data_IF_549115980879
#
_entry.id   IF_549115980879
#
_cell.length_a   1.000
_cell.length_b   1.000
_cell.length_c   1.000
_cell.angle_alpha   90.00
_cell.angle_beta   90.00
_cell.angle_gamma   90.00
#
_symmetry.space_group_name_H-M   'P 1'
#
loop_
_entity.id
_entity.type
_entity.pdbx_description
1 polymer ?
#
# COMPACT_ATOMS: atom_id res chain seq x y z
N UNK A 1 6.47 47.06 49.01
CA UNK A 1 5.45 45.62 49.47
C UNK A 1 4.28 46.08 48.33
N UNK A 2 4.11 44.74 47.39
CA UNK A 2 2.54 44.74 46.80
C UNK A 2 2.84 43.24 46.75
N UNK A 3 1.58 42.94 47.19
CA UNK A 3 1.11 41.63 47.00
C UNK A 3 1.09 40.62 45.92
N UNK A 4 1.30 39.92 45.60
CA UNK A 4 1.54 39.14 44.38
C UNK A 4 -0.02 38.03 44.83
N UNK A 5 -1.18 38.25 43.98
CA UNK A 5 -2.64 37.33 43.65
C UNK A 5 -2.09 36.27 43.08
N UNK A 6 -2.84 35.07 43.57
CA UNK A 6 -2.52 33.99 42.98
C UNK A 6 -4.17 33.71 42.37
N UNK A 7 -3.74 33.25 40.95
CA UNK A 7 -4.19 32.50 40.07
C UNK A 7 -3.90 31.54 39.62
N UNK A 8 -5.39 30.73 40.34
CA UNK A 8 -5.56 29.22 40.34
C UNK A 8 -4.97 28.61 38.87
N UNK A 9 -3.98 27.94 38.41
CA UNK A 9 -4.28 27.26 37.62
C UNK A 9 -4.99 25.81 37.12
N UNK A 10 -5.85 25.30 36.60
CA UNK A 10 -6.69 24.54 36.05
C UNK A 10 -6.04 23.09 36.30
N UNK A 11 -6.48 21.88 37.11
CA UNK A 11 -6.14 20.79 37.20
C UNK A 11 -6.58 20.32 35.49
N UNK A 12 -5.53 19.94 34.68
CA UNK A 12 -5.60 19.02 33.60
C UNK A 12 -5.49 17.69 34.58
N UNK A 13 -7.03 16.60 33.78
CA UNK A 13 -6.79 15.62 34.47
C UNK A 13 -5.63 14.85 33.83
N UNK A 14 -4.45 14.25 34.61
CA UNK A 14 -4.09 13.22 34.28
C UNK A 14 -4.40 11.87 33.65
N UNK A 15 -4.66 12.09 32.57
CA UNK A 15 -5.18 10.28 31.74
C UNK A 15 -3.87 9.42 32.12
N UNK A 16 -4.10 8.56 33.03
CA UNK A 16 -3.17 7.29 32.98
C UNK A 16 -3.14 6.33 32.09
N UNK A 17 -2.32 6.08 30.88
CA UNK A 17 -1.54 5.39 30.17
C UNK A 17 -1.66 4.01 30.72
N UNK A 18 -2.58 3.20 30.22
CA UNK A 18 -2.58 1.60 31.02
C UNK A 18 -1.36 0.91 30.33
N UNK A 19 -0.59 0.36 30.80
CA UNK A 19 0.32 -0.47 30.10
C UNK A 19 0.14 -1.41 29.82
N UNK A 20 -0.30 -2.03 28.71
CA UNK A 20 -0.59 -3.03 28.04
C UNK A 20 0.52 -4.56 28.62
N UNK A 21 0.03 -5.44 29.48
CA UNK A 21 0.77 -6.75 29.68
C UNK A 21 1.36 -7.41 28.52
N UNK A 22 2.18 -8.13 28.03
CA UNK A 22 3.33 -8.48 26.71
C UNK A 22 2.17 -10.09 26.73
N UNK A 23 0.93 -10.29 27.22
CA UNK A 23 0.22 -11.47 26.77
C UNK A 23 -0.86 -11.95 26.00
N UNK A 24 -1.56 -10.69 25.46
CA UNK A 24 -2.19 -10.51 24.05
C UNK A 24 -1.52 -10.99 22.89
N UNK A 25 -0.72 -11.82 23.10
CA UNK A 25 -0.72 -12.09 21.32
C UNK A 25 -0.78 -13.03 20.86
N UNK A 26 -1.04 -12.91 19.90
CA UNK A 26 -1.94 -13.93 18.94
C UNK A 26 -3.33 -14.33 18.75
N UNK A 27 -4.03 -13.66 17.99
CA UNK A 27 -5.13 -14.33 17.23
C UNK A 27 -5.67 -13.15 16.19
N UNK A 28 -5.24 -13.18 15.12
CA UNK A 28 -5.91 -13.14 13.59
C UNK A 28 -6.18 -13.67 13.08
N UNK A 29 -7.47 -14.29 13.93
CA UNK A 29 -8.20 -15.72 13.15
C UNK A 29 -9.71 -15.38 13.15
N UNK A 30 -9.78 -14.40 12.44
CA UNK A 30 -11.35 -13.67 12.12
C UNK A 30 -11.30 -13.69 10.32
N UNK A 31 -11.04 -14.97 9.91
CA UNK A 31 -11.68 -15.44 8.64
C UNK A 31 -13.43 -15.56 8.95
N UNK A 32 -13.91 -14.52 8.93
CA UNK A 32 -15.78 -14.34 9.44
C UNK A 32 -16.03 -14.76 7.91
N UNK A 33 -16.57 -16.27 8.42
CA UNK A 33 -18.00 -16.80 6.98
C UNK A 33 -19.62 -16.29 7.58
N UNK A 34 -19.10 -14.57 7.41
CA UNK A 34 -20.28 -13.83 8.18
C UNK A 34 -20.71 -13.49 7.09
N UNK A 35 -22.35 -12.64 6.86
CA UNK A 35 -22.87 -12.17 5.96
C UNK A 35 -22.12 -11.43 5.43
N UNK A 36 -21.73 -11.36 3.56
CA UNK A 36 -20.98 -10.67 3.11
C UNK A 36 -21.71 -8.84 2.62
N UNK A 37 -20.60 -8.24 2.79
CA UNK A 37 -20.95 -6.55 2.84
C UNK A 37 -22.22 -6.20 1.86
N UNK A 38 -22.30 -6.56 0.44
CA UNK A 38 -23.19 -6.58 -0.59
C UNK A 38 -24.57 -7.24 -0.07
N UNK A 39 -24.78 -8.48 0.76
CA UNK A 39 -25.96 -8.59 1.23
C UNK A 39 -26.93 -8.31 2.29
N UNK A 40 -25.91 -7.30 3.05
CA UNK A 40 -26.26 -5.93 3.61
C UNK A 40 -26.91 -4.89 3.37
N UNK A 41 -25.99 -4.31 2.40
CA UNK A 41 -26.35 -3.46 1.11
C UNK A 41 -27.35 -3.46 0.35
N UNK A 42 -27.85 -4.56 0.17
CA UNK A 42 -29.22 -4.96 -0.85
C UNK A 42 -30.38 -4.90 0.54
N UNK A 43 -30.03 -5.57 1.61
CA UNK A 43 -30.93 -5.93 2.45
C UNK A 43 -31.67 -4.57 2.90
N UNK A 44 -30.39 -3.75 3.39
CA UNK A 44 -30.99 -2.32 3.68
C UNK A 44 -31.54 -1.29 2.68
N UNK A 45 -32.06 -2.07 0.97
CA UNK A 45 -32.65 -1.11 0.38
C UNK A 45 -31.64 -0.16 -0.27
N UNK A 46 -30.43 -0.15 -0.46
CA UNK A 46 -29.48 0.74 -1.05
C UNK A 46 -29.13 0.05 -2.53
N UNK A 47 -29.87 0.14 -3.55
CA UNK A 47 -29.43 -0.39 -4.92
C UNK A 47 -27.97 0.05 -5.18
N UNK A 48 -27.90 1.44 -4.75
CA UNK A 48 -26.68 2.03 -5.45
C UNK A 48 -26.18 2.93 -4.13
N UNK A 49 -25.12 2.06 -3.32
CA UNK A 49 -24.24 2.29 -2.00
C UNK A 49 -23.71 3.37 -2.51
N UNK A 50 -23.04 4.19 -1.67
CA UNK A 50 -22.19 5.23 -1.69
C UNK A 50 -20.55 4.74 -2.17
N UNK A 51 -20.63 3.14 -1.56
CA UNK A 51 -19.15 2.79 -1.46
C UNK A 51 -19.84 1.18 -0.58
N UNK A 52 -19.37 -0.21 -0.65
CA UNK A 52 -19.62 -0.98 -0.20
C UNK A 52 -18.07 -1.95 0.74
N UNK A 53 -17.53 -1.88 1.85
CA UNK A 53 -16.51 -2.05 2.29
C UNK A 53 -16.21 -3.12 3.46
N UNK A 54 -15.76 -4.31 4.13
CA UNK A 54 -16.02 -5.00 5.05
C UNK A 54 -16.03 -4.32 6.51
N UNK A 55 -15.24 -3.01 6.69
CA UNK A 55 -15.80 -2.51 8.13
C UNK A 55 -15.09 -0.81 8.08
N UNK A 56 -15.79 -0.06 8.08
CA UNK A 56 -15.27 1.08 8.26
C UNK A 56 -14.50 1.93 8.87
N UNK A 57 -14.78 0.91 10.51
CA UNK A 57 -13.91 1.30 11.18
C UNK A 57 -12.69 1.02 11.62
N UNK A 58 -11.78 0.54 10.02
CA UNK A 58 -10.49 0.46 10.00
C UNK A 58 -9.85 1.33 9.31
N UNK A 59 -10.45 2.14 8.90
CA UNK A 59 -9.93 3.57 8.05
C UNK A 59 -8.84 4.34 8.75
N UNK A 60 -8.61 4.38 10.15
CA UNK A 60 -7.58 5.20 10.96
C UNK A 60 -5.96 4.19 10.24
N UNK A 61 -6.57 2.62 10.36
CA UNK A 61 -4.87 1.91 10.25
C UNK A 61 -5.41 2.00 8.92
N UNK A 62 -6.05 1.80 8.24
CA UNK A 62 -5.81 1.86 6.68
C UNK A 62 -4.69 3.26 5.78
N UNK A 63 -5.31 4.27 6.74
CA UNK A 63 -4.50 5.52 5.98
C UNK A 63 -3.46 5.37 5.84
N UNK A 64 -2.82 4.91 7.40
CA UNK A 64 -1.78 4.86 7.73
C UNK A 64 -0.57 3.98 6.81
N UNK A 65 -1.23 2.91 6.09
CA UNK A 65 -0.16 2.15 5.30
C UNK A 65 -0.41 3.01 4.38
N UNK A 66 -1.28 4.35 3.72
CA UNK A 66 -1.30 4.57 1.95
C UNK A 66 -0.11 5.48 2.33
N UNK A 67 0.08 6.30 4.00
CA UNK A 67 0.87 7.19 4.09
C UNK A 67 2.52 7.18 3.82
N UNK A 68 2.56 5.64 4.16
CA UNK A 68 3.90 4.85 4.07
C UNK A 68 4.38 4.75 2.51
N UNK A 69 2.94 4.15 1.92
CA UNK A 69 3.10 3.96 0.56
C UNK A 69 3.82 4.88 -0.35
N UNK A 70 3.37 5.91 0.12
CA UNK A 70 3.21 7.40 -0.69
C UNK A 70 5.01 7.74 -0.64
N UNK A 71 5.77 7.56 0.84
CA UNK A 71 6.82 7.36 0.94
C UNK A 71 7.78 6.60 -0.13
N UNK A 72 7.14 5.31 -0.14
CA UNK A 72 7.75 4.44 -1.35
C UNK A 72 7.39 4.72 -2.61
N UNK A 73 6.83 5.54 -2.86
CA UNK A 73 6.41 5.69 -4.09
C UNK A 73 6.56 7.36 -4.98
N UNK A 74 7.58 7.19 -4.64
CA UNK A 74 8.34 8.79 -5.29
C UNK A 74 8.07 9.12 -6.51
N UNK A 75 8.04 8.50 -7.85
CA UNK A 75 7.36 8.50 -8.76
C UNK A 75 6.39 9.40 -9.13
N UNK A 76 5.10 8.37 -8.29
CA UNK A 76 4.23 8.87 -8.73
C UNK A 76 3.44 10.24 -7.60
N UNK A 77 4.06 10.47 -6.56
CA UNK A 77 4.20 11.55 -5.62
C UNK A 77 5.02 12.99 -6.06
N UNK A 78 5.99 13.12 -7.34
CA UNK A 78 6.46 13.52 -8.19
C UNK A 78 5.49 14.15 -9.12
N UNK A 79 4.84 13.25 -9.88
CA UNK A 79 4.10 13.49 -10.99
C UNK A 79 2.55 13.92 -10.12
N UNK A 80 2.28 13.86 -9.06
CA UNK A 80 1.04 14.46 -8.40
C UNK A 80 1.40 15.91 -8.27
N UNK A 81 2.09 16.35 -7.65
CA UNK A 81 3.22 17.58 -7.25
C UNK A 81 3.51 18.16 -8.70
N UNK A 82 3.55 17.49 -10.02
CA UNK A 82 4.35 18.61 -10.89
C UNK A 82 2.38 18.77 -11.78
N UNK A 83 1.83 18.20 -11.64
CA UNK A 83 0.80 18.30 -12.57
C UNK A 83 -0.59 18.57 -11.44
N UNK A 84 -0.62 19.27 -10.44
CA UNK A 84 -1.56 19.40 -9.53
C UNK A 84 -2.38 20.25 -9.51
N UNK A 85 -2.22 21.68 -10.14
CA UNK A 85 -2.44 23.18 -10.56
C UNK A 85 -3.14 22.76 -11.73
N UNK A 86 -2.49 21.86 -12.80
CA UNK A 86 -3.06 22.06 -14.21
C UNK A 86 -4.48 21.13 -14.21
N UNK A 87 -4.92 20.33 -13.12
CA UNK A 87 -5.93 19.37 -13.14
C UNK A 87 -6.20 18.72 -14.59
N UNK A 88 -5.43 18.02 -15.20
CA UNK A 88 -5.12 17.26 -16.67
C UNK A 88 -6.32 16.14 -16.69
N UNK A 89 -6.94 15.86 -15.61
CA UNK A 89 -8.15 14.87 -15.42
C UNK A 89 -9.24 15.33 -14.71
N UNK A 90 -9.70 16.61 -15.16
CA UNK A 90 -10.68 17.53 -14.76
C UNK A 90 -11.97 16.96 -15.80
N UNK A 91 -13.18 16.90 -15.04
CA UNK A 91 -14.18 15.69 -15.96
C UNK A 91 -14.19 14.21 -16.19
N UNK A 92 -12.70 13.83 -15.51
CA UNK A 92 -12.42 12.10 -15.92
C UNK A 92 -13.19 11.75 -15.24
N UNK A 93 -13.84 10.75 -15.54
CA UNK A 93 -15.00 9.95 -14.54
C UNK A 93 -14.68 8.50 -14.74
N UNK A 94 -13.53 8.11 -13.89
CA UNK A 94 -12.91 6.43 -13.94
C UNK A 94 -13.23 5.44 -13.37
N UNK A 95 -13.55 4.63 -14.26
CA UNK A 95 -13.86 2.86 -12.87
C UNK A 95 -12.80 2.88 -13.42
N UNK A 96 -12.16 2.18 -11.99
CA UNK A 96 -10.99 1.45 -11.58
C UNK A 96 -11.40 -0.18 -11.13
N UNK A 97 -10.37 -0.86 -11.72
CA UNK A 97 -10.73 -2.18 -11.32
C UNK A 97 -9.31 -2.94 -11.33
N UNK A 98 -8.81 -2.71 -10.25
CA UNK A 98 -7.54 -3.31 -10.03
C UNK A 98 -8.01 -4.08 -8.75
N UNK A 99 -6.35 -4.37 -8.15
CA UNK A 99 -6.35 -4.88 -6.93
C UNK A 99 -6.34 -3.61 -6.01
N UNK A 100 -6.65 -4.00 -4.70
CA UNK A 100 -6.77 -2.69 -3.56
C UNK A 100 -6.42 -2.67 -2.32
N UNK A 101 -5.00 -2.26 -2.84
CA UNK A 101 -3.90 -2.11 -1.84
C UNK A 101 -3.56 -0.63 -1.51
N UNK A 102 -2.07 -0.28 -0.38
CA UNK A 102 -2.61 1.26 -0.10
C UNK A 102 -1.62 1.66 -1.54
N UNK A 103 -0.91 0.83 -2.35
CA UNK A 103 -0.37 1.53 -3.34
C UNK A 103 -1.59 1.45 -4.64
N UNK A 104 -2.35 1.15 -4.67
CA UNK A 104 -3.28 1.67 -5.29
C UNK A 104 -4.54 2.78 -4.93
N UNK A 105 -4.50 2.84 -3.43
CA UNK A 105 -4.91 3.68 -3.04
C UNK A 105 -4.05 5.14 -3.60
N UNK A 106 -2.38 5.07 -3.52
CA UNK A 106 -2.05 6.35 -3.90
C UNK A 106 -2.44 6.41 -5.27
N UNK A 107 -2.25 6.16 -5.63
CA UNK A 107 -2.32 6.00 -7.10
C UNK A 107 -4.35 6.73 -7.69
N UNK A 108 -5.11 6.27 -6.65
CA UNK A 108 -6.68 6.50 -6.70
C UNK A 108 -6.67 7.83 -6.22
N UNK A 109 -5.90 8.43 -4.85
CA UNK A 109 -5.74 9.55 -4.45
C UNK A 109 -4.99 10.69 -5.46
N UNK A 110 -3.68 10.35 -6.26
CA UNK A 110 -3.30 10.85 -7.48
C UNK A 110 -3.93 11.12 -8.19
N UNK A 111 -4.81 10.23 -8.98
CA UNK A 111 -6.47 9.98 -10.21
C UNK A 111 -7.23 11.67 -9.58
N UNK A 112 -7.28 11.58 -8.59
CA UNK A 112 -8.63 12.63 -7.65
C UNK A 112 -7.53 14.04 -7.95
N UNK A 113 -6.87 14.11 -6.95
CA UNK A 113 -5.51 15.01 -7.09
C UNK A 113 -5.32 16.13 -8.35
N UNK A 114 -5.43 15.07 -9.94
CA UNK A 114 -5.78 15.25 -10.56
C UNK A 114 -6.60 15.79 -11.69
N UNK A 115 -7.98 15.64 -10.86
CA UNK A 115 -9.11 16.30 -11.43
C UNK A 115 -10.30 15.20 -11.42
N UNK A 116 -9.83 13.84 -11.47
CA UNK A 116 -10.93 12.97 -11.88
C UNK A 116 -11.77 12.50 -10.66
N UNK A 117 -12.70 11.88 -11.29
CA UNK A 117 -14.01 11.16 -10.11
C UNK A 117 -13.66 9.89 -10.11
N UNK A 118 -13.51 9.06 -9.06
CA UNK A 118 -13.35 7.68 -9.39
C UNK A 118 -14.11 6.86 -8.83
N UNK A 119 -14.73 5.76 -9.21
CA UNK A 119 -15.42 4.63 -8.71
C UNK A 119 -14.01 3.04 -8.90
N UNK A 120 -14.34 2.70 -7.87
CA UNK A 120 -13.35 1.48 -7.65
C UNK A 120 -13.67 0.37 -7.16
N UNK A 121 -13.61 -1.25 -8.00
CA UNK A 121 -13.95 -2.49 -7.92
C UNK A 121 -12.32 -3.30 -7.36
N UNK A 122 -12.15 -4.28 -6.97
CA UNK A 122 -11.32 -5.43 -6.81
C UNK A 122 -11.30 -5.80 -8.17
N UNK A 123 -10.06 -6.46 -8.78
CA UNK A 123 -9.96 -7.31 -9.63
C UNK A 123 -10.13 -8.62 -9.57
N UNK A 124 -9.84 -8.70 -8.15
CA UNK A 124 -9.23 -10.46 -7.76
C UNK A 124 -10.15 -10.31 -5.90
N UNK A 125 -11.05 -11.27 -5.95
CA UNK A 125 -11.35 -12.14 -4.91
C UNK A 125 -10.56 -12.06 -3.30
N UNK A 126 -9.23 -12.46 -3.21
CA UNK A 126 -8.62 -12.14 -1.95
C UNK A 126 -7.64 -11.20 -2.32
N UNK A 127 -7.42 -9.73 -2.76
CA UNK A 127 -6.61 -8.99 -3.26
C UNK A 127 -6.99 -7.59 -2.40
N UNK A 128 -7.85 -7.39 -1.94
CA UNK A 128 -8.24 -6.23 -1.09
C UNK A 128 -7.65 -6.16 0.64
N UNK A 129 -7.13 -5.19 0.74
CA UNK A 129 -6.61 -4.48 2.15
C UNK A 129 -7.87 -4.26 2.42
N UNK A 130 -8.18 -4.73 3.71
CA UNK A 130 -9.91 -4.43 4.11
C UNK A 130 -9.68 -2.91 4.65
N UNK A 131 -9.15 -2.72 5.39
CA UNK A 131 -8.16 -0.98 6.01
C UNK A 131 -7.91 -0.16 5.19
N UNK A 132 -7.65 -0.54 3.80
CA UNK A 132 -6.91 0.23 2.71
C UNK A 132 -8.73 0.46 2.21
N UNK A 133 -9.10 -0.53 2.05
CA UNK A 133 -10.82 -0.11 1.11
C UNK A 133 -11.49 0.88 2.44
N UNK A 134 -11.07 0.79 3.70
CA UNK A 134 -12.32 1.30 4.32
C UNK A 134 -11.31 2.77 4.55
N UNK A 135 -10.33 3.17 4.20
CA UNK A 135 -10.01 4.76 4.49
C UNK A 135 -10.19 5.00 3.06
N UNK A 136 -10.08 4.37 2.15
CA UNK A 136 -10.81 5.13 0.78
C UNK A 136 -11.96 5.51 0.59
N UNK A 137 -13.17 4.49 1.57
CA UNK A 137 -14.55 4.86 1.72
C UNK A 137 -14.30 6.22 2.69
N UNK A 138 -13.78 5.85 3.31
CA UNK A 138 -14.04 6.89 4.82
C UNK A 138 -13.60 8.32 3.86
N UNK A 139 -12.15 8.39 3.24
CA UNK A 139 -11.93 9.47 2.38
C UNK A 139 -12.99 10.26 1.22
N UNK A 140 -14.40 9.69 1.19
CA UNK A 140 -15.45 9.85 0.22
C UNK A 140 -14.89 8.94 -0.91
N UNK A 141 -14.45 7.98 -1.09
CA UNK A 141 -13.78 7.61 -2.65
C UNK A 141 -15.44 6.32 -2.73
N UNK A 142 -15.89 6.06 -3.37
CA UNK A 142 -16.31 5.00 -4.29
C UNK A 142 -16.11 3.84 -4.30
N UNK A 143 -15.43 2.95 -3.17
CA UNK A 143 -14.85 1.56 -3.26
C UNK A 143 -15.93 0.36 -2.85
N UNK A 144 -15.89 -0.26 -3.79
CA UNK A 144 -17.14 -1.66 -3.45
C UNK A 144 -16.02 -2.90 -3.63
N UNK A 145 -15.19 -3.20 -2.97
CA UNK A 145 -14.03 -4.22 -2.27
C UNK A 145 -14.37 -4.75 -1.50
N UNK A 146 -13.90 -5.74 -0.54
CA UNK A 146 -13.02 -6.71 0.70
C UNK A 146 -12.92 -7.69 0.22
N UNK A 147 -12.19 -8.59 1.40
CA UNK A 147 -11.13 -9.69 1.38
C UNK A 147 -12.40 -10.73 1.75
N UNK A 148 -12.26 -11.34 0.45
CA UNK A 148 -13.14 -12.83 0.40
C UNK A 148 -14.58 -12.71 -0.20
N UNK A 149 -14.43 -12.09 -1.23
CA UNK A 149 -15.45 -11.49 -1.93
C UNK A 149 -15.90 -13.23 -2.58
N UNK A 150 -17.11 -13.41 -2.87
CA UNK A 150 -17.30 -14.59 -3.88
C UNK A 150 -17.91 -14.04 -5.08
N UNK A 151 -17.97 -15.05 -5.77
CA UNK A 151 -17.48 -14.53 -7.50
C UNK A 151 -19.19 -13.80 -7.64
N UNK A 152 -20.13 -14.00 -7.23
CA UNK A 152 -21.22 -13.08 -7.25
C UNK A 152 -20.85 -11.64 -6.53
N UNK A 153 -20.69 -11.41 -5.62
CA UNK A 153 -20.35 -10.00 -4.90
C UNK A 153 -18.90 -9.32 -5.66
N UNK A 154 -17.92 -10.39 -6.16
CA UNK A 154 -17.10 -9.80 -7.52
C UNK A 154 -17.96 -9.01 -8.70
N UNK A 155 -18.86 -9.85 -9.25
CA UNK A 155 -19.49 -9.20 -10.26
C UNK A 155 -20.37 -7.69 -9.65
N UNK A 156 -21.03 -8.19 -8.86
CA UNK A 156 -21.58 -7.02 -8.44
C UNK A 156 -20.62 -5.68 -8.06
N UNK A 157 -19.71 -5.91 -7.45
CA UNK A 157 -18.73 -4.68 -6.83
C UNK A 157 -18.77 -3.70 -8.37
N UNK A 158 -18.29 -4.90 -9.07
CA UNK A 158 -17.66 -4.22 -10.76
C UNK A 158 -18.75 -3.66 -11.64
N UNK A 159 -20.14 -4.20 -11.36
CA UNK A 159 -20.88 -3.44 -11.72
C UNK A 159 -21.73 -2.49 -11.19
N UNK A 160 -21.53 -2.34 -9.38
CA UNK A 160 -21.65 -1.01 -9.23
C UNK A 160 -20.96 0.42 -9.46
N UNK A 161 -19.41 -0.02 -9.71
CA UNK A 161 -18.76 0.83 -10.20
C UNK A 161 -19.36 1.12 -12.01
N UNK A 162 -19.33 0.42 -12.80
CA UNK A 162 -19.73 0.91 -14.13
C UNK A 162 -21.34 1.42 -14.53
N UNK A 163 -22.19 1.20 -13.66
CA UNK A 163 -23.81 1.28 -13.84
C UNK A 163 -23.27 2.79 -13.79
N UNK A 164 -24.40 3.53 -15.13
CA UNK A 164 -24.46 4.80 -15.36
C UNK A 164 -25.54 4.92 -14.13
N UNK A 165 -25.46 6.39 -13.31
CA UNK A 165 -26.82 7.02 -12.63
C UNK A 165 -26.88 8.23 -13.25
N UNK A 166 -27.44 9.15 -12.41
CA UNK A 166 -28.04 10.35 -12.89
C UNK A 166 -26.90 11.11 -12.48
N UNK A 167 -26.18 11.43 -11.66
CA UNK A 167 -24.72 11.92 -11.55
C UNK A 167 -23.44 11.31 -12.22
N UNK A 168 -23.56 10.11 -11.91
CA UNK A 168 -22.06 9.38 -12.97
C UNK A 168 -22.58 8.99 -14.25
N UNK A 169 -21.35 8.97 -15.32
CA UNK A 169 -21.48 8.17 -16.53
C UNK A 169 -20.15 8.01 -16.71
N UNK A 170 -19.36 6.63 -16.38
CA UNK A 170 -17.69 6.40 -17.03
C UNK A 170 -17.24 7.17 -18.48
N UNK A 171 -16.42 7.80 -18.36
CA UNK A 171 -16.15 8.36 -19.62
C UNK A 171 -14.44 7.31 -19.92
N UNK A 172 -14.01 6.54 -18.66
CA UNK A 172 -12.51 5.88 -18.82
C UNK A 172 -12.55 4.61 -17.89
N UNK A 173 -11.76 4.16 -18.57
CA UNK A 173 -11.35 2.72 -17.42
C UNK A 173 -10.17 2.32 -17.44
N UNK A 174 -9.87 2.48 -16.14
CA UNK A 174 -8.74 1.83 -15.65
C UNK A 174 -8.67 0.03 -15.23
N UNK A 175 -7.96 -0.86 -15.93
CA UNK A 175 -8.63 -2.31 -16.04
C UNK A 175 -6.98 -2.93 -15.41
N UNK A 176 -7.34 -3.75 -14.87
CA UNK A 176 -6.21 -5.06 -14.91
C UNK A 176 -6.56 -6.04 -15.06
N UNK A 177 -6.78 -6.83 -15.85
CA UNK A 177 -7.07 -8.59 -15.83
C UNK A 177 -8.24 -8.43 -17.23
N UNK A 178 -8.88 -7.08 -17.54
CA UNK A 178 -9.70 -6.91 -18.66
C UNK A 178 -11.59 -7.19 -18.29
N UNK A 179 -11.45 -7.14 -16.97
CA UNK A 179 -13.05 -7.36 -16.46
C UNK A 179 -14.17 -6.34 -16.05
N UNK A 180 -13.58 -5.25 -15.82
CA UNK A 180 -14.34 -4.07 -16.15
C UNK A 180 -14.68 -3.74 -17.49
N UNK A 181 -13.83 -4.23 -18.40
CA UNK A 181 -13.77 -4.00 -19.68
C UNK A 181 -14.98 -4.71 -20.28
N UNK A 182 -14.78 -6.02 -20.14
CA UNK A 182 -16.00 -7.04 -20.22
C UNK A 182 -17.19 -7.08 -19.81
N UNK A 183 -17.33 -6.61 -18.77
CA UNK A 183 -18.69 -5.85 -18.05
C UNK A 183 -19.44 -5.07 -18.67
N UNK A 184 -18.33 -4.35 -18.67
CA UNK A 184 -18.95 -2.58 -19.41
C UNK A 184 -19.12 -2.89 -20.89
N UNK A 185 -18.92 -3.75 -21.83
CA UNK A 185 -19.23 -4.07 -23.01
C UNK A 185 -20.45 -4.95 -23.07
N UNK A 186 -20.11 -5.51 -22.36
CA UNK A 186 -21.52 -6.67 -22.62
C UNK A 186 -22.91 -5.94 -21.60
N UNK A 187 -23.02 -5.69 -20.70
CA UNK A 187 -24.02 -5.21 -19.87
C UNK A 187 -24.24 -3.83 -19.93
N UNK A 188 -23.32 -2.76 -20.56
CA UNK A 188 -23.83 -1.55 -20.61
C UNK A 188 -22.94 -0.98 -21.46
N UNK A 189 -23.33 -1.58 -22.60
CA UNK A 189 -22.82 -1.01 -23.79
C UNK A 189 -23.20 0.18 -24.60
N UNK A 190 -24.19 0.65 -24.17
CA UNK A 190 -24.62 1.64 -24.47
C UNK A 190 -23.60 2.92 -23.65
N UNK A 191 -23.30 2.62 -22.97
CA UNK A 191 -22.14 3.99 -22.34
C UNK A 191 -20.92 3.60 -22.46
N UNK A 192 -20.17 2.38 -23.06
CA UNK A 192 -19.10 1.95 -23.25
C UNK A 192 -18.71 2.25 -24.58
N UNK A 193 -19.57 3.12 -25.35
CA UNK A 193 -19.67 3.74 -26.87
C UNK A 193 -18.94 5.16 -26.29
N UNK A 194 -19.13 5.92 -25.14
CA UNK A 194 -18.74 6.83 -23.87
C UNK A 194 -18.04 6.79 -23.59
N UNK A 195 -17.36 5.73 -23.49
CA UNK A 195 -15.44 5.79 -22.72
C UNK A 195 -14.64 5.87 -23.90
N UNK A 196 -13.88 6.88 -23.55
CA UNK A 196 -12.85 8.00 -24.46
C UNK A 196 -11.49 7.02 -24.36
N UNK A 197 -11.38 6.43 -23.17
CA UNK A 197 -10.34 5.29 -23.35
C UNK A 197 -10.09 4.24 -22.42
N UNK A 198 -9.26 3.13 -22.56
CA UNK A 198 -9.31 1.96 -22.02
C UNK A 198 -7.66 2.05 -21.31
N UNK A 199 -7.44 2.18 -19.89
CA UNK A 199 -5.64 2.28 -19.67
C UNK A 199 -5.51 0.61 -19.05
N UNK A 200 -4.80 -0.51 -19.52
CA UNK A 200 -4.72 -1.97 -19.11
C UNK A 200 -3.61 -2.06 -18.95
N UNK A 201 -3.83 -2.59 -17.49
CA UNK A 201 -2.43 -3.26 -16.82
C UNK A 201 -1.43 -4.55 -16.91
N UNK A 202 -2.51 -5.22 -17.27
CA UNK A 202 -2.20 -6.86 -17.10
C UNK A 202 -1.57 -7.44 -18.68
N UNK A 203 -0.73 -8.83 -18.82
CA UNK A 203 -0.46 -9.03 -19.68
C UNK A 203 -1.82 -9.98 -20.62
N UNK A 204 -2.53 -10.33 -19.77
CA UNK A 204 -4.36 -11.21 -19.64
C UNK A 204 -5.39 -10.34 -20.18
N UNK A 205 -5.15 -9.11 -19.56
CA UNK A 205 -5.96 -7.61 -19.88
C UNK A 205 -5.81 -7.27 -21.56
N UNK A 206 -4.64 -6.95 -21.43
CA UNK A 206 -3.81 -6.39 -23.26
C UNK A 206 -4.54 -7.35 -24.54
N UNK A 207 -4.37 -8.59 -23.54
CA UNK A 207 -4.36 -10.19 -24.83
C UNK A 207 -6.48 -10.27 -25.06
N UNK A 208 -6.51 -9.67 -24.21
CA UNK A 208 -8.18 -9.88 -24.48
C UNK A 208 -8.31 -8.49 -25.18
N UNK A 209 -7.80 -7.46 -25.09
CA UNK A 209 -8.24 -6.41 -26.01
C UNK A 209 -7.46 -6.45 -27.58
N UNK A 210 -6.30 -7.00 -27.49
CA UNK A 210 -6.12 -7.65 -28.64
C UNK A 210 -7.03 -8.63 -29.76
N UNK A 211 -7.36 -9.40 -28.69
CA UNK A 211 -8.77 -10.53 -29.69
C UNK A 211 -9.72 -9.72 -30.05
N UNK A 212 -10.23 -8.39 -29.15
CA UNK A 212 -11.53 -7.50 -29.69
C UNK A 212 -11.20 -6.97 -30.35
N UNK A 213 -9.88 -6.12 -30.63
CA UNK A 213 -9.02 -5.36 -31.87
C UNK A 213 -9.15 -5.96 -33.10
N UNK A 214 -8.56 -7.34 -32.83
CA UNK A 214 -8.74 -8.50 -34.06
C UNK A 214 -9.90 -8.43 -34.66
N UNK A 215 -10.96 -9.27 -33.95
CA UNK A 215 -12.79 -8.94 -34.01
C UNK A 215 -13.23 -7.87 -34.55
N UNK A 216 -12.80 -6.59 -34.49
CA UNK A 216 -13.58 -5.31 -34.89
C UNK A 216 -14.59 -4.70 -33.57
N UNK A 217 -14.25 -5.50 -32.75
CA UNK A 217 -15.56 -4.99 -31.19
C UNK A 217 -14.88 -4.17 -30.53
N UNK A 218 -13.27 -3.73 -30.37
CA UNK A 218 -13.18 -2.53 -29.46
C UNK A 218 -13.39 -1.24 -30.56
N UNK A 219 -14.54 -0.78 -29.81
CA UNK A 219 -15.18 0.46 -30.83
C UNK A 219 -14.17 1.95 -30.03
N UNK A 220 -13.34 1.70 -28.72
CA UNK A 220 -12.96 2.89 -28.03
C UNK A 220 -11.43 2.47 -28.09
N UNK A 221 -10.11 3.80 -28.32
CA UNK A 221 -8.93 3.32 -27.86
C UNK A 221 -8.68 2.88 -26.49
N UNK A 222 -7.83 1.56 -26.36
CA UNK A 222 -7.10 1.15 -25.46
C UNK A 222 -5.80 1.48 -25.57
N UNK A 223 -5.03 1.77 -24.50
CA UNK A 223 -3.62 2.21 -24.03
C UNK A 223 -2.96 0.68 -22.81
N UNK A 224 -2.02 -0.29 -23.60
CA UNK A 224 -1.63 -1.12 -23.19
C UNK A 224 0.04 -0.52 -21.98
N UNK A 225 -0.41 -0.44 -20.70
CA UNK A 225 0.92 -0.04 -19.93
C UNK A 225 1.73 -1.00 -19.81
N UNK A 226 1.31 -2.45 -19.66
CA UNK A 226 2.09 -3.84 -19.28
C UNK A 226 3.47 -3.95 -20.05
N UNK A 227 3.13 -3.12 -21.62
CA UNK A 227 4.34 -2.88 -22.07
C UNK A 227 5.79 -2.24 -22.39
N UNK A 228 5.49 -1.12 -21.22
CA UNK A 228 5.96 0.09 -20.65
C UNK A 228 7.12 -0.35 -20.24
N UNK A 229 8.66 -0.05 -20.41
CA UNK A 229 9.35 -0.80 -19.80
C UNK A 229 9.68 -1.15 -18.84
N UNK A 230 9.45 0.14 -18.18
CA UNK A 230 9.28 -0.06 -16.35
C UNK A 230 8.33 -0.71 -15.57
N UNK A 231 7.26 -1.11 -16.41
CA UNK A 231 6.28 -2.26 -15.60
C UNK A 231 6.82 -3.24 -16.22
N UNK A 232 6.94 -3.48 -17.33
CA UNK A 232 7.59 -5.15 -17.68
C UNK A 232 8.69 -5.88 -16.98
N UNK A 233 9.80 -4.55 -17.08
CA UNK A 233 10.77 -4.89 -16.42
C UNK A 233 11.26 -4.75 -15.09
N UNK A 234 10.42 -4.39 -14.45
CA UNK A 234 10.54 -4.01 -12.73
C UNK A 234 9.27 -4.55 -12.12
N UNK A 235 7.90 -4.31 -12.87
CA UNK A 235 6.97 -4.76 -11.66
C UNK A 235 6.90 -6.57 -12.00
N UNK A 236 6.80 -7.10 -13.21
CA UNK A 236 6.69 -8.17 -13.50
C UNK A 236 7.99 -9.42 -13.28
N UNK A 237 9.24 -8.45 -12.88
CA UNK A 237 10.24 -9.25 -12.90
C UNK A 237 10.78 -9.10 -11.58
N UNK A 238 10.99 -8.19 -10.71
CA UNK A 238 11.24 -7.82 -9.46
C UNK A 238 10.50 -7.72 -7.96
N UNK A 239 8.76 -7.20 -8.83
CA UNK A 239 7.82 -7.53 -7.81
C UNK A 239 7.16 -8.80 -7.24
N UNK A 240 7.45 -9.76 -7.92
CA UNK A 240 7.02 -11.26 -8.06
C UNK A 240 7.14 -11.83 -7.30
N UNK A 241 7.87 -11.16 -5.62
CA UNK A 241 8.77 -12.03 -4.95
C UNK A 241 8.33 -11.52 -3.30
N UNK A 242 7.70 -10.05 -3.43
CA UNK A 242 6.82 -9.65 -2.40
C UNK A 242 6.75 -8.23 -2.19
N UNK A 243 5.19 -7.36 -1.59
CA UNK A 243 4.84 -6.46 -1.32
C UNK A 243 5.78 -4.96 -1.52
N UNK A 244 7.33 -5.26 -1.46
CA UNK A 244 8.24 -4.37 -1.13
C UNK A 244 9.34 -4.42 -2.16
N UNK A 245 9.31 -3.63 -2.98
CA UNK A 245 10.32 -3.97 -4.19
C UNK A 245 11.64 -3.88 -3.67
N UNK A 246 12.22 -5.00 -3.63
CA UNK A 246 13.78 -5.41 -2.90
C UNK A 246 14.96 -4.44 -4.23
N UNK A 247 14.61 -4.25 -5.24
CA UNK A 247 15.49 -4.66 -6.47
C UNK A 247 16.07 -2.75 -6.60
N UNK A 248 17.55 -2.75 -6.33
CA UNK A 248 17.84 -1.22 -6.41
C UNK A 248 17.77 -0.89 -4.87
N UNK A 249 17.55 -1.43 -3.92
CA UNK A 249 17.48 -0.77 -2.60
C UNK A 249 19.07 -0.84 -2.10
N UNK A 250 19.51 -0.05 -1.29
CA UNK A 250 20.54 -0.22 -0.26
C UNK A 250 20.07 -1.53 1.28
N UNK A 251 20.41 -1.83 1.24
CA UNK A 251 20.41 -2.81 2.70
C UNK A 251 21.41 -2.71 3.23
N UNK A 252 22.24 -3.02 4.76
CA UNK A 252 23.15 -3.18 5.55
C UNK A 252 23.01 -4.46 5.99
N UNK A 253 23.54 -5.48 5.97
CA UNK A 253 23.48 -6.85 6.85
C UNK A 253 24.81 -6.48 8.30
N UNK A 254 24.29 -6.73 9.11
CA UNK A 254 25.27 -6.72 10.34
C UNK A 254 25.66 -7.82 10.80
N UNK A 255 27.08 -8.17 10.75
CA UNK A 255 27.52 -9.30 11.11
C UNK A 255 27.17 -10.54 9.94
N UNK A 256 28.16 -11.48 9.61
CA UNK A 256 28.16 -11.74 8.30
C UNK A 256 28.74 -13.76 8.71
N UNK A 257 28.28 -14.38 10.11
CA UNK A 257 27.93 -15.57 10.17
C UNK A 257 27.05 -16.21 9.54
N UNK A 258 26.87 -17.12 9.57
CA UNK A 258 25.35 -17.77 8.71
C UNK A 258 23.98 -17.80 8.44
N UNK A 259 23.78 -17.04 9.83
CA UNK A 259 22.58 -16.12 9.31
C UNK A 259 23.22 -14.99 8.15
N UNK A 260 24.03 -14.48 8.55
CA UNK A 260 24.51 -12.41 8.05
C UNK A 260 24.35 -13.30 6.21
N UNK A 261 25.01 -14.63 6.01
CA UNK A 261 25.52 -14.86 4.80
C UNK A 261 23.91 -15.34 4.31
N UNK A 262 22.89 -15.88 4.90
CA UNK A 262 21.94 -16.36 4.52
C UNK A 262 21.06 -15.09 3.94
N UNK A 263 20.94 -13.72 5.06
CA UNK A 263 20.20 -12.82 4.75
C UNK A 263 21.03 -12.03 3.20
N UNK A 264 22.41 -11.57 2.98
CA UNK A 264 23.09 -11.06 2.15
C UNK A 264 22.39 -11.65 0.74
N UNK A 265 22.54 -13.07 0.97
CA UNK A 265 22.08 -14.13 -0.61
C UNK A 265 20.51 -13.75 -0.74
N UNK A 266 20.06 -14.02 -0.07
CA UNK A 266 18.01 -13.45 -0.11
C UNK A 266 17.86 -12.09 -0.82
N UNK A 267 18.83 -10.82 -0.01
CA UNK A 267 19.06 -9.82 -0.32
C UNK A 267 19.41 -9.31 -1.90
N UNK A 268 20.66 -9.97 -2.14
CA UNK A 268 20.92 -9.85 -3.25
C UNK A 268 20.05 -11.24 -4.61
N UNK A 269 19.75 -11.92 -3.85
CA UNK A 269 18.83 -12.68 -5.22
C UNK A 269 17.74 -11.56 -5.30
N UNK A 270 17.50 -10.65 -4.43
CA UNK A 270 16.33 -9.86 -4.79
C UNK A 270 16.82 -8.92 -5.36
N UNK A 271 18.30 -8.56 -5.51
CA UNK A 271 18.65 -7.47 -6.59
C UNK A 271 18.83 -6.50 -5.29
N UNK A 272 19.43 -6.13 -4.39
CA UNK A 272 19.38 -5.14 -3.52
C UNK A 272 20.97 -4.93 -3.81
N UNK A 273 21.32 -3.36 -3.77
CA UNK A 273 22.82 -3.22 -3.06
C UNK A 273 23.02 -3.69 -1.45
N UNK A 274 23.45 -4.63 -1.32
CA UNK A 274 24.19 -5.37 0.07
C UNK A 274 25.75 -4.15 0.35
N UNK A 275 25.35 -3.94 1.33
CA UNK A 275 26.51 -4.10 2.48
C UNK A 275 26.54 -4.84 3.49
N UNK A 276 27.94 -4.94 3.74
CA UNK A 276 27.88 -5.89 5.22
C UNK A 276 29.13 -5.06 5.98
N UNK A 277 28.85 -5.64 7.00
CA UNK A 277 29.19 -5.02 8.51
C UNK A 277 29.97 -6.28 9.09
N UNK A 278 31.33 -6.59 9.35
CA UNK A 278 31.96 -7.63 10.78
C UNK A 278 32.74 -6.59 11.30
N UNK A 279 32.88 -7.81 12.63
CA UNK A 279 33.95 -7.49 13.86
C UNK A 279 35.15 -8.62 12.66
N UNK A 280 34.38 -9.50 12.86
CA UNK A 280 35.09 -10.76 12.58
C UNK A 280 36.28 -10.72 10.99
N UNK A 281 37.70 -10.54 11.23
CA UNK A 281 38.31 -10.65 9.33
C UNK A 281 37.98 -11.62 9.03
N UNK A 282 37.88 -13.05 9.45
CA UNK A 282 37.47 -13.95 8.36
C UNK A 282 36.23 -13.49 7.86
N UNK A 283 35.43 -13.70 8.64
CA UNK A 283 33.77 -13.44 7.82
C UNK A 283 33.93 -12.58 6.90
N UNK A 284 34.60 -10.98 7.59
CA UNK A 284 34.01 -9.51 6.69
C UNK A 284 35.46 -10.56 5.18
N UNK A 285 36.24 -11.05 5.30
CA UNK A 285 36.90 -11.71 3.62
C UNK A 285 36.41 -12.50 3.58
N UNK A 286 35.37 -13.52 3.89
CA UNK A 286 34.47 -14.09 3.40
C UNK A 286 33.32 -13.22 2.61
N UNK A 287 32.65 -12.24 3.54
CA UNK A 287 31.97 -11.20 2.61
C UNK A 287 32.63 -10.43 1.36
N UNK A 288 33.75 -10.01 1.64
CA UNK A 288 34.24 -9.47 0.48
C UNK A 288 34.43 -10.41 -0.94
N UNK A 289 34.94 -11.92 -1.06
CA UNK A 289 34.91 -13.00 -1.44
C UNK A 289 33.91 -12.93 -2.14
N UNK A 290 32.30 -13.17 -1.53
CA UNK A 290 31.09 -13.68 -2.12
C UNK A 290 30.64 -12.51 -2.70
N UNK A 291 31.14 -10.92 -2.94
CA UNK A 291 30.87 -10.15 -3.79
C UNK A 291 30.01 -8.76 -2.91
N UNK A 292 30.26 -9.07 -1.82
CA UNK A 292 29.44 -7.49 -1.01
C UNK A 292 31.18 -6.63 -0.53
N UNK A 293 30.18 -5.63 -0.46
CA UNK A 293 31.31 -4.37 -0.03
C UNK A 293 31.23 -4.25 1.90
N UNK A 294 32.39 -4.72 2.14
CA UNK A 294 32.50 -4.27 3.91
C UNK A 294 32.37 -3.36 4.30
N UNK A 295 31.45 -2.40 4.93
CA UNK A 295 31.84 -1.13 5.95
C UNK A 295 31.34 -1.26 7.18
N UNK A 296 31.73 0.44 7.46
CA UNK A 296 31.79 0.13 9.37
C UNK A 296 30.47 0.90 9.55
N UNK A 297 30.01 0.66 10.38
CA UNK A 297 28.98 1.17 11.78
C UNK A 297 29.83 1.05 12.47
N UNK A 298 29.45 2.39 12.96
CA UNK A 298 30.29 2.84 14.47
C UNK A 298 29.97 2.10 15.33
N UNK A 299 30.60 1.78 16.71
CA UNK A 299 30.55 1.16 17.93
C UNK A 299 29.44 0.60 18.07
N UNK A 300 28.89 -0.85 18.35
CA UNK A 300 27.41 -1.35 18.25
C UNK A 300 26.48 -1.64 17.16
N UNK A 301 25.19 -2.70 17.08
CA UNK A 301 24.94 -3.03 15.99
C UNK A 301 24.03 -2.11 15.32
N UNK A 302 23.05 -1.66 16.15
CA UNK A 302 22.43 -0.34 15.68
C UNK A 302 21.99 0.67 16.91
N UNK A 303 22.20 1.70 17.21
CA UNK A 303 22.27 2.71 18.32
C UNK A 303 21.06 3.45 18.36
N UNK A 304 21.00 4.74 18.96
CA UNK A 304 19.79 5.33 18.64
C UNK A 304 20.39 6.92 17.66
N UNK A 305 21.91 6.83 17.82
CA UNK A 305 22.45 7.65 16.63
C UNK A 305 22.64 7.13 15.68
N UNK A 306 22.61 5.60 15.36
CA UNK A 306 22.49 5.31 13.93
C UNK A 306 20.82 5.81 13.25
N UNK A 307 20.09 5.07 14.32
CA UNK A 307 18.78 5.35 13.94
C UNK A 307 18.54 6.69 12.89
N UNK A 308 18.94 7.82 14.12
CA UNK A 308 18.59 9.04 14.02
C UNK A 308 19.07 9.63 12.32
N UNK A 309 20.34 8.92 11.92
CA UNK A 309 21.09 9.20 10.92
C UNK A 309 20.59 8.43 9.61
N UNK A 310 19.78 7.43 9.72
CA UNK A 310 19.16 6.95 8.77
C UNK A 310 18.49 7.75 7.67
N UNK A 311 17.92 7.03 6.48
CA UNK A 311 16.64 8.01 6.08
C UNK A 311 15.32 8.01 5.89
N UNK A 312 14.49 9.04 6.09
CA UNK A 312 13.12 8.73 6.05
C UNK A 312 12.48 7.36 5.76
N UNK A 313 11.79 6.76 6.10
CA UNK A 313 11.32 5.47 5.35
C UNK A 313 12.42 4.32 5.42
N UNK A 314 13.21 4.50 6.11
CA UNK A 314 14.76 3.35 6.36
C UNK A 314 13.60 1.91 7.24
N UNK A 315 13.43 0.83 7.08
CA UNK A 315 13.17 -0.16 7.45
C UNK A 315 14.22 -0.61 8.31
N UNK A 316 14.17 -1.13 9.33
CA UNK A 316 14.70 -1.90 10.44
C UNK A 316 14.52 -2.99 11.11
N UNK A 317 14.64 -3.90 10.93
CA UNK A 317 14.60 -5.42 10.94
C UNK A 317 15.52 -6.44 12.30
N UNK A 318 15.51 -7.21 12.86
CA UNK A 318 16.35 -7.89 13.64
C UNK A 318 16.21 -9.31 13.07
N UNK A 319 17.27 -10.14 12.86
CA UNK A 319 17.40 -11.26 12.34
C UNK A 319 18.10 -12.26 13.49
N UNK A 320 18.63 -11.78 14.17
CA UNK A 320 19.54 -12.13 15.54
C UNK A 320 18.82 -13.04 16.65
N UNK A 321 19.19 -13.38 17.85
CA UNK A 321 18.35 -13.94 19.22
C UNK A 321 18.12 -12.87 19.93
N UNK A 322 18.77 -12.03 20.03
CA UNK A 322 18.05 -11.19 21.18
C UNK A 322 17.84 -9.54 20.60
N UNK A 323 16.71 -9.55 21.63
CA UNK A 323 16.16 -7.78 21.17
C UNK A 323 17.08 -6.50 20.85
N UNK A 324 18.33 -6.74 21.69
CA UNK A 324 19.35 -5.42 22.13
C UNK A 324 20.18 -5.40 21.38
N UNK A 325 20.30 -6.24 20.06
CA UNK A 325 21.09 -5.60 18.79
C UNK A 325 20.75 -4.45 18.18
N UNK A 326 19.34 -4.53 18.17
CA UNK A 326 18.78 -2.44 17.82
C UNK A 326 18.31 -2.17 19.25
N UNK A 327 19.04 -1.37 19.34
CA UNK A 327 18.28 -0.06 20.77
C UNK A 327 17.18 0.04 20.45
N UNK A 328 16.32 -0.76 20.73
CA UNK A 328 14.54 -0.27 21.08
C UNK A 328 14.20 0.43 22.34
N UNK A 329 15.00 0.11 23.19
CA UNK A 329 15.08 0.69 24.33
C UNK A 329 14.87 2.77 24.52
N UNK A 330 16.47 2.67 23.67
CA UNK A 330 16.61 4.23 23.50
C UNK A 330 15.87 4.93 22.76
N UNK A 331 14.69 4.45 21.94
CA UNK A 331 13.35 4.74 21.28
C UNK A 331 12.25 5.11 21.77
N UNK A 332 12.47 4.66 23.18
CA UNK A 332 11.29 4.91 24.18
C UNK A 332 11.61 5.78 24.78
N UNK A 333 11.27 6.89 24.25
CA UNK A 333 11.39 8.84 24.93
C UNK A 333 10.23 9.32 24.62
N UNK A 334 9.59 10.20 25.04
CA UNK A 334 8.54 11.00 25.16
C UNK A 334 8.43 11.56 23.91
N UNK A 335 9.62 12.05 23.08
CA UNK A 335 9.53 12.68 21.70
C UNK A 335 9.21 11.82 20.94
N UNK A 336 9.41 10.80 20.88
CA UNK A 336 9.51 9.79 20.08
C UNK A 336 7.87 9.31 19.75
N UNK A 337 7.03 9.11 18.81
CA UNK A 337 5.79 8.53 19.02
C UNK A 337 5.71 7.53 18.20
N UNK A 338 5.36 6.63 19.12
CA UNK A 338 5.51 4.82 18.09
C UNK A 338 3.44 4.53 18.00
N UNK A 339 3.93 3.90 16.29
CA UNK A 339 2.48 3.70 16.40
C UNK A 339 2.22 2.41 15.64
N UNK A 340 1.46 1.65 16.09
CA UNK A 340 1.56 0.04 15.65
C UNK A 340 0.78 0.39 13.71
N UNK A 341 1.62 -0.12 12.80
CA UNK A 341 1.14 -0.18 11.49
C UNK A 341 0.39 -1.21 10.75
N UNK A 342 0.95 -2.30 11.22
CA UNK A 342 0.59 -4.22 11.34
C UNK A 342 0.93 -5.03 12.36
N UNK A 343 0.78 -6.59 12.29
CA UNK A 343 1.08 -7.03 13.20
C UNK A 343 2.52 -7.16 13.02
N UNK A 344 3.10 -7.01 14.48
CA UNK A 344 4.68 -6.91 14.35
C UNK A 344 5.73 -5.81 13.49
N UNK A 345 4.40 -4.60 13.08
CA UNK A 345 5.35 -3.47 12.60
C UNK A 345 5.08 -2.11 12.92
N UNK A 346 5.60 -0.99 13.67
CA UNK A 346 5.75 -0.01 14.55
C UNK A 346 6.12 0.88 13.38
N UNK A 347 5.40 2.31 13.39
CA UNK A 347 6.01 3.44 12.83
C UNK A 347 6.53 4.17 13.93
N UNK A 348 8.03 4.45 13.76
CA UNK A 348 8.35 5.98 14.59
C UNK A 348 8.11 6.92 14.41
N UNK A 349 7.04 7.75 14.33
CA UNK A 349 6.51 9.38 13.88
C UNK A 349 7.86 10.23 14.26
N UNK A 350 8.61 10.71 13.44
CA UNK A 350 9.66 11.07 13.04
C UNK A 350 10.78 10.38 12.88
N UNK A 351 10.70 9.89 11.38
CA UNK A 351 11.30 9.08 10.16
C UNK A 351 11.89 7.69 10.11
N UNK A 352 11.13 6.96 11.14
CA UNK A 352 11.52 5.24 10.86
C UNK A 352 10.50 4.14 10.82
N UNK A 353 10.44 2.70 9.89
CA UNK A 353 9.85 1.95 10.19
C UNK A 353 10.56 0.96 10.78
N UNK A 354 9.94 -0.07 11.94
CA UNK A 354 9.94 -1.45 12.66
C UNK A 354 9.87 -2.01 12.11
N UNK A 355 10.12 -3.11 11.85
CA UNK A 355 9.91 -4.46 11.49
C UNK A 355 10.30 -5.76 13.00
N UNK A 356 9.34 -6.14 13.31
CA UNK A 356 9.90 -7.72 14.28
C UNK A 356 9.50 -8.72 13.23
N UNK A 357 10.22 -9.70 13.15
CA UNK A 357 9.85 -11.19 12.64
C UNK A 357 9.97 -12.17 13.84
#
# INVERSE_FOLDING_TARGET
MEALTEVKKSKASKKRYSIISGSDFWSSSDEDEGVQPHEKAIAAGQPNPAYCVRNIEQHAFGRREIEIAEQEMPGIMALRARAKDDKPLKDAKVVGCTHINAQTAVLIETLAALGATVRWAACNIYSTQNEVAAALAHAGYAIFAWRGESEEAFWWCIDQCCTPTATWTPNMILDDGGDATHLMLKKHAAAFKHIKGIVEESVTGVHRLYQLSKAGKLCVPAMNVNDSVTKTKFDNLYSCRTDLMFGGKQSVVCGYGEVGKGCCQALKALGCVVYVTEIDPICALQAAMDGFRVVKLNEGVVTREHMERMKNGCVVCNMGHSNTEVDVHALRTPDLLWERVRSQVLDIINDWIMYWM
#
